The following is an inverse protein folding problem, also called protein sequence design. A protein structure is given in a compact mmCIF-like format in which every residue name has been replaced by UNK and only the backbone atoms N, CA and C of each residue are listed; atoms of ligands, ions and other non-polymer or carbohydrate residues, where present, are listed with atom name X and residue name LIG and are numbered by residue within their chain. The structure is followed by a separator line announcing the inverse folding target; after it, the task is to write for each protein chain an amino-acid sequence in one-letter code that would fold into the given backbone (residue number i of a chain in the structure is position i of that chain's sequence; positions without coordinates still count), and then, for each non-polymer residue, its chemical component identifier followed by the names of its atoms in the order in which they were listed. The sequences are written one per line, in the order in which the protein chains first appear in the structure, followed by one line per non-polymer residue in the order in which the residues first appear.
data_IF_877263743600
#
_entry.id   IF_877263743600
#
_cell.length_a   1.000
_cell.length_b   1.000
_cell.length_c   1.000
_cell.angle_alpha   90.00
_cell.angle_beta   90.00
_cell.angle_gamma   90.00
#
_symmetry.space_group_name_H-M   'P 1'
#
loop_
_entity.id
_entity.type
_entity.pdbx_description
1 polymer ?
#
# COMPACT_ATOMS: atom_id res chain seq x y z
N UNK A 1 8.33 11.76 -0.59
CA UNK A 1 7.19 12.09 0.87
C UNK A 1 7.75 11.09 1.55
N UNK A 2 8.34 11.82 2.46
CA UNK A 2 8.65 11.49 3.78
C UNK A 2 7.17 10.40 4.42
N UNK A 3 7.46 9.56 5.17
CA UNK A 3 6.40 8.43 5.89
C UNK A 3 5.24 9.36 6.73
N UNK A 4 4.30 9.31 6.51
CA UNK A 4 3.05 9.83 7.05
C UNK A 4 3.03 9.42 8.76
N UNK A 5 3.46 8.39 9.01
CA UNK A 5 3.19 7.88 9.92
C UNK A 5 3.87 8.47 11.09
N UNK A 6 4.42 9.35 11.26
CA UNK A 6 5.23 10.42 12.03
C UNK A 6 4.06 11.40 12.73
N UNK A 7 3.63 10.64 13.79
CA UNK A 7 2.88 11.09 15.05
C UNK A 7 2.23 10.35 16.11
N UNK A 8 3.13 9.57 16.62
CA UNK A 8 3.50 8.60 17.66
C UNK A 8 4.78 8.51 18.32
N UNK A 9 5.31 9.92 18.82
CA UNK A 9 6.32 9.33 19.89
C UNK A 9 5.67 8.65 21.23
N UNK A 10 5.86 7.48 21.05
CA UNK A 10 6.21 6.89 22.30
C UNK A 10 7.08 6.20 22.48
N UNK A 11 8.18 6.54 23.06
CA UNK A 11 9.67 5.64 24.05
C UNK A 11 9.02 4.71 24.82
N UNK A 12 9.28 3.40 24.32
CA UNK A 12 9.06 2.58 24.71
C UNK A 12 9.78 0.82 24.21
N UNK A 13 10.97 0.98 25.01
CA UNK A 13 11.67 -0.02 24.58
C UNK A 13 11.87 -1.61 24.24
N UNK A 14 11.61 -1.49 23.30
CA UNK A 14 11.03 -2.84 23.01
C UNK A 14 12.49 -3.86 22.29
N UNK A 15 12.49 -4.81 22.85
CA UNK A 15 13.66 -6.23 22.66
C UNK A 15 13.59 -6.45 21.29
N UNK A 16 14.95 -6.36 20.75
CA UNK A 16 14.99 -6.23 18.66
C UNK A 16 14.93 -7.79 18.82
N UNK A 17 14.28 -8.36 18.11
CA UNK A 17 14.37 -9.66 17.49
C UNK A 17 15.77 -9.95 16.60
N UNK A 18 16.37 -10.87 16.18
CA UNK A 18 17.45 -11.14 15.95
C UNK A 18 17.76 -11.19 14.55
N UNK A 19 16.67 -10.04 13.72
CA UNK A 19 16.75 -10.50 11.96
C UNK A 19 17.26 -9.15 11.34
N UNK A 20 16.68 -7.66 12.07
CA UNK A 20 16.96 -6.74 11.72
C UNK A 20 18.21 -6.07 12.37
N UNK A 21 19.54 -6.12 11.35
CA UNK A 21 20.54 -5.62 11.90
C UNK A 21 19.95 -4.11 12.04
N UNK A 22 20.88 -3.66 13.16
CA UNK A 22 20.88 -1.93 14.25
C UNK A 22 21.43 -1.07 12.53
N UNK A 23 20.74 0.01 12.36
CA UNK A 23 21.61 1.09 11.48
C UNK A 23 21.32 1.94 12.72
N UNK A 24 22.88 2.06 12.36
CA UNK A 24 23.46 3.48 12.91
C UNK A 24 22.31 4.87 13.11
N UNK A 25 21.77 4.92 14.21
CA UNK A 25 21.43 6.59 14.32
C UNK A 25 21.90 7.54 14.39
N UNK A 26 22.18 8.59 13.06
CA UNK A 26 22.79 9.99 12.78
C UNK A 26 21.88 10.76 14.58
N UNK A 27 23.50 11.15 14.98
CA UNK A 27 23.45 11.97 16.35
C UNK A 27 22.50 13.56 15.84
N UNK A 28 21.23 13.07 16.70
CA UNK A 28 21.08 14.66 16.70
C UNK A 28 21.95 15.79 16.95
N UNK A 29 21.88 16.92 15.95
CA UNK A 29 22.16 18.39 16.51
C UNK A 29 20.81 18.91 17.20
N UNK A 30 21.31 19.73 18.08
CA UNK A 30 20.15 20.52 19.26
C UNK A 30 20.53 21.90 18.41
N UNK A 31 19.54 22.91 17.75
CA UNK A 31 19.06 23.62 17.27
C UNK A 31 18.54 24.31 15.98
N UNK A 32 17.53 24.47 16.51
CA UNK A 32 16.18 25.48 15.99
C UNK A 32 15.10 24.89 15.01
N UNK A 33 14.25 26.20 15.22
CA UNK A 33 12.68 25.84 14.76
C UNK A 33 12.40 24.84 13.70
N UNK A 34 11.01 24.28 13.73
CA UNK A 34 11.33 23.59 12.60
C UNK A 34 10.32 24.90 11.78
N UNK A 35 10.94 25.23 11.00
CA UNK A 35 10.79 25.25 9.25
C UNK A 35 9.67 24.44 8.38
N UNK A 36 8.95 24.81 8.13
CA UNK A 36 8.20 23.78 7.18
C UNK A 36 9.15 23.56 6.29
N UNK A 37 10.14 22.07 6.12
CA UNK A 37 10.98 21.71 5.27
C UNK A 37 9.74 21.61 4.05
N UNK A 38 9.58 21.99 2.89
CA UNK A 38 9.60 21.47 1.53
C UNK A 38 10.39 20.39 0.94
N UNK A 39 9.67 19.62 0.77
CA UNK A 39 10.85 18.13 0.43
C UNK A 39 10.98 18.38 -1.14
N UNK A 40 11.82 19.42 -1.82
CA UNK A 40 11.57 19.33 -2.76
C UNK A 40 12.77 18.11 -3.79
N UNK A 41 13.16 17.05 -2.85
CA UNK A 41 13.52 16.24 -3.62
C UNK A 41 13.35 15.13 -3.27
N UNK A 42 12.57 14.19 -4.00
CA UNK A 42 12.48 12.72 -3.72
C UNK A 42 13.50 12.22 -4.42
N UNK A 43 14.58 11.47 -3.23
CA UNK A 43 15.80 11.32 -3.94
C UNK A 43 15.85 10.46 -5.20
N UNK A 44 16.25 11.13 -6.51
CA UNK A 44 16.09 10.11 -7.65
C UNK A 44 16.71 8.93 -7.62
N UNK A 45 15.43 7.96 -7.41
CA UNK A 45 15.52 6.52 -7.38
C UNK A 45 15.87 6.03 -8.80
N UNK A 46 17.01 5.11 -8.74
CA UNK A 46 17.76 4.62 -9.76
C UNK A 46 16.55 3.77 -10.60
N UNK A 47 15.89 4.63 -11.46
CA UNK A 47 14.92 3.77 -11.99
C UNK A 47 14.78 2.08 -12.42
N UNK A 48 16.19 1.51 -12.25
CA UNK A 48 16.28 -0.04 -12.38
C UNK A 48 16.13 -0.35 -10.79
N UNK A 49 15.88 0.13 -10.04
CA UNK A 49 15.24 -0.57 -8.44
C UNK A 49 14.32 0.23 -8.19
N UNK A 50 13.78 0.99 -9.21
CA UNK A 50 12.04 1.47 -8.58
C UNK A 50 10.84 0.79 -8.76
N UNK A 51 11.06 -0.26 -9.28
CA UNK A 51 10.02 -1.02 -9.75
C UNK A 51 10.29 -2.28 -9.20
N UNK A 52 11.65 -2.94 -8.39
CA UNK A 52 11.73 -4.28 -7.25
C UNK A 52 10.68 -4.83 -6.67
N UNK A 53 10.98 -6.07 -6.60
CA UNK A 53 10.26 -7.10 -5.66
C UNK A 53 10.50 -5.83 -3.96
N UNK A 54 9.75 -6.71 -3.32
CA UNK A 54 9.64 -6.08 -1.81
C UNK A 54 11.14 -6.83 -1.28
N UNK A 55 12.25 -6.42 -0.71
CA UNK A 55 12.88 -7.14 -0.08
C UNK A 55 12.78 -7.51 1.49
N UNK A 56 13.24 -8.25 1.96
CA UNK A 56 13.71 -8.37 3.63
C UNK A 56 13.68 -7.44 4.56
N UNK A 57 14.57 -6.24 3.99
CA UNK A 57 14.55 -5.40 5.15
C UNK A 57 13.54 -3.95 4.53
N UNK A 58 12.82 -4.14 3.79
CA UNK A 58 11.46 -3.19 3.38
C UNK A 58 10.58 -3.69 4.22
N UNK A 59 10.33 -4.95 4.97
CA UNK A 59 9.21 -5.56 5.62
C UNK A 59 10.06 -5.73 7.20
N UNK A 60 11.41 -5.67 6.90
CA UNK A 60 11.56 -4.86 8.08
C UNK A 60 11.51 -3.76 9.09
N UNK A 61 11.68 -2.81 8.18
CA UNK A 61 11.10 -1.15 8.15
C UNK A 61 9.82 -0.74 8.35
N UNK A 62 9.29 -1.84 7.82
CA UNK A 62 7.50 -1.26 7.80
C UNK A 62 7.26 -1.87 9.16
N UNK A 63 7.77 -3.25 9.42
CA UNK A 63 7.16 -4.22 10.80
C UNK A 63 7.74 -2.85 11.78
N UNK A 64 9.10 -2.70 11.94
CA UNK A 64 9.66 -1.54 12.94
C UNK A 64 8.53 -0.38 12.84
N UNK A 65 8.27 0.32 12.13
CA UNK A 65 7.58 1.58 11.93
C UNK A 65 5.91 1.40 12.48
N UNK A 66 5.82 -0.09 12.24
CA UNK A 66 4.00 -0.30 13.10
C UNK A 66 4.10 -0.86 14.57
N UNK A 67 5.50 -1.43 14.75
CA UNK A 67 6.01 -1.96 15.79
C UNK A 67 4.76 -3.56 16.27
N UNK A 68 5.38 -4.34 15.08
CA UNK A 68 4.87 -5.80 14.95
C UNK A 68 6.14 -6.39 14.45
N UNK A 69 5.43 -7.98 14.42
CA UNK A 69 6.82 -8.25 14.38
C UNK A 69 6.55 -8.92 12.77
N UNK A 70 7.55 -9.06 11.88
CA UNK A 70 8.29 -8.88 10.74
C UNK A 70 7.72 -10.41 9.88
N UNK A 71 7.61 -11.35 10.80
CA UNK A 71 6.45 -12.62 10.48
C UNK A 71 5.37 -12.41 10.54
N UNK A 72 4.47 -10.83 11.08
CA UNK A 72 3.12 -10.96 11.15
C UNK A 72 2.97 -10.05 9.59
N UNK A 73 3.72 -8.96 9.71
CA UNK A 73 3.46 -8.22 8.31
C UNK A 73 3.87 -9.19 6.57
N UNK A 74 4.73 -9.57 6.95
CA UNK A 74 5.05 -10.80 5.57
C UNK A 74 3.77 -11.67 5.67
N UNK A 75 3.24 -12.43 6.68
CA UNK A 75 1.73 -12.85 6.78
C UNK A 75 0.77 -12.36 5.49
N UNK A 76 0.10 -11.51 6.47
CA UNK A 76 -0.76 -10.64 5.48
C UNK A 76 -0.31 -10.01 4.17
N UNK A 77 1.02 -9.50 4.03
CA UNK A 77 0.90 -8.96 2.36
C UNK A 77 1.21 -10.58 1.64
N UNK A 78 2.06 -12.36 2.36
CA UNK A 78 1.62 -13.07 1.03
C UNK A 78 0.17 -13.64 1.08
N UNK A 79 -0.92 -13.65 1.61
CA UNK A 79 -2.27 -13.59 1.49
C UNK A 79 -2.79 -13.00 0.60
N UNK A 80 -2.58 -11.46 1.03
CA UNK A 80 -3.22 -10.10 0.21
C UNK A 80 -2.60 -10.11 -1.17
N UNK A 81 -1.57 -10.11 -1.01
CA UNK A 81 -1.14 -9.62 -2.27
C UNK A 81 -0.57 -10.64 -3.13
N UNK A 82 -1.21 -12.28 -3.04
CA UNK A 82 -1.03 -13.30 -3.26
C UNK A 82 0.23 -13.89 -3.53
N UNK A 83 0.38 -15.58 -4.30
CA UNK A 83 1.33 -15.63 -4.14
C UNK A 83 3.07 -14.78 -4.89
N UNK A 84 2.51 -14.33 -5.74
CA UNK A 84 3.67 -14.09 -6.31
C UNK A 84 3.93 -12.34 -5.76
N UNK A 85 3.43 -11.71 -5.11
CA UNK A 85 3.51 -10.57 -4.57
C UNK A 85 4.13 -9.60 -5.99
N UNK A 86 2.81 -8.98 -7.07
CA UNK A 86 3.21 -8.33 -7.76
C UNK A 86 2.50 -7.24 -7.81
N UNK A 87 3.48 -6.22 -7.58
CA UNK A 87 3.19 -4.70 -7.37
C UNK A 87 2.76 -3.76 -9.09
N UNK A 88 3.37 -4.41 -10.64
CA UNK A 88 3.14 -3.82 -11.53
C UNK A 88 3.03 -4.91 -12.27
N UNK A 89 2.75 -4.59 -13.88
CA UNK A 89 2.63 -5.21 -14.83
C UNK A 89 3.66 -5.20 -15.87
N UNK A 90 4.21 -3.81 -15.42
CA UNK A 90 5.14 -3.05 -16.48
C UNK A 90 5.89 -1.85 -15.29
N UNK A 91 6.87 -1.47 -15.67
CA UNK A 91 7.66 0.03 -15.23
C UNK A 91 6.23 1.13 -15.05
N UNK A 92 6.37 1.45 -13.90
CA UNK A 92 5.19 2.65 -13.64
C UNK A 92 4.11 2.07 -13.98
N UNK A 93 3.20 1.09 -14.65
CA UNK A 93 1.63 0.11 -14.23
C UNK A 93 1.62 -0.20 -13.34
N UNK A 94 0.93 0.15 -12.30
CA UNK A 94 0.47 -0.92 -11.36
C UNK A 94 -0.51 -1.87 -11.43
N UNK A 95 -0.48 -3.21 -11.26
CA UNK A 95 -1.40 -3.95 -10.73
C UNK A 95 -2.62 -3.52 -10.66
N UNK A 96 -3.67 -3.28 -11.65
CA UNK A 96 -4.99 -2.54 -10.96
C UNK A 96 -6.39 -3.60 -11.46
N UNK A 97 -7.18 -3.43 -10.43
CA UNK A 97 -9.03 -3.79 -10.95
C UNK A 97 -9.90 -2.82 -11.46
N UNK A 98 -10.18 -2.61 -12.48
CA UNK A 98 -11.19 -1.89 -12.23
C UNK A 98 -12.74 -1.89 -11.97
N UNK A 99 -13.59 -1.71 -11.45
CA UNK A 99 -14.85 -2.12 -10.76
C UNK A 99 -15.59 -0.63 -11.29
N UNK A 100 -16.75 -1.12 -12.36
CA UNK A 100 -17.46 -0.34 -12.74
C UNK A 100 -18.16 -0.14 -11.88
N UNK A 101 -18.95 -0.60 -11.14
CA UNK A 101 -19.93 -0.46 -10.25
C UNK A 101 -19.27 0.63 -9.03
N UNK A 102 -18.12 0.75 -8.46
CA UNK A 102 -17.48 1.63 -7.69
C UNK A 102 -17.28 2.87 -8.46
N UNK A 103 -16.87 2.77 -9.95
CA UNK A 103 -16.91 4.06 -10.50
C UNK A 103 -18.13 4.95 -10.85
N UNK A 104 -19.50 4.05 -10.98
CA UNK A 104 -20.72 4.53 -11.16
C UNK A 104 -20.92 5.27 -9.74
N UNK A 105 -20.46 4.67 -8.76
CA UNK A 105 -20.58 5.19 -7.61
C UNK A 105 -20.01 6.24 -7.08
N UNK A 106 -19.07 6.47 -7.33
CA UNK A 106 -17.85 7.29 -7.33
C UNK A 106 -17.55 8.76 -7.95
N UNK A 107 -18.14 8.66 -9.22
CA UNK A 107 -18.29 9.43 -10.54
C UNK A 107 -19.15 11.03 -9.88
N UNK A 108 -19.85 10.10 -9.20
CA UNK A 108 -21.66 11.19 -9.03
C UNK A 108 -21.05 11.97 -7.43
N UNK A 109 -19.57 11.65 -7.20
CA UNK A 109 -19.48 11.57 -5.97
C UNK A 109 -18.30 12.66 -5.84
N UNK A 110 -17.42 12.07 -7.39
CA UNK A 110 -16.54 13.12 -7.53
C UNK A 110 -16.27 15.03 -7.38
N UNK A 111 -15.47 15.58 -6.88
CA UNK A 111 -15.35 17.02 -7.11
C UNK A 111 -14.91 17.34 -7.96
N UNK A 112 -14.04 17.02 -8.81
CA UNK A 112 -13.38 16.97 -10.15
C UNK A 112 -14.32 16.06 -11.07
N UNK A 113 -14.99 16.58 -11.98
CA UNK A 113 -15.62 15.48 -12.64
C UNK A 113 -15.38 15.73 -14.04
N UNK A 114 -13.91 16.64 -14.16
CA UNK A 114 -13.38 16.50 -15.86
C UNK A 114 -13.08 15.12 -15.97
N UNK A 115 -12.57 15.05 -17.44
CA UNK A 115 -12.44 13.87 -18.15
C UNK A 115 -10.58 14.30 -18.62
N UNK A 116 -9.92 12.84 -18.27
CA UNK A 116 -8.52 12.98 -18.51
C UNK A 116 -8.01 13.04 -19.97
N UNK A 117 -7.55 14.16 -20.89
CA UNK A 117 -7.40 13.87 -22.46
C UNK A 117 -6.02 13.67 -22.83
N UNK A 118 -5.59 12.51 -24.12
CA UNK A 118 -5.06 12.56 -24.50
C UNK A 118 -4.19 11.24 -23.87
N UNK A 119 -4.81 10.80 -22.07
CA UNK A 119 -4.25 9.09 -21.53
C UNK A 119 -4.22 8.13 -22.48
N UNK A 120 -3.06 7.42 -22.68
CA UNK A 120 -3.20 6.18 -23.94
C UNK A 120 -3.01 5.11 -22.63
N UNK A 121 -3.88 3.86 -23.06
CA UNK A 121 -3.33 2.57 -22.42
C UNK A 121 -1.63 2.53 -22.60
N UNK A 122 -1.51 1.87 -21.68
CA UNK A 122 0.18 1.62 -21.59
C UNK A 122 0.41 0.57 -22.57
N UNK A 123 1.84 0.81 -23.31
CA UNK A 123 2.21 -0.33 -24.32
C UNK A 123 2.04 -1.25 -23.63
N UNK A 124 2.63 -2.46 -24.56
CA UNK A 124 3.38 -3.97 -24.16
C UNK A 124 2.15 -4.74 -23.11
N UNK A 125 1.05 -4.00 -22.91
CA UNK A 125 0.22 -5.18 -21.83
C UNK A 125 -0.80 -5.63 -22.45
N UNK A 126 -1.06 -6.98 -22.04
CA UNK A 126 -1.81 -8.12 -23.25
C UNK A 126 -2.84 -8.74 -21.86
N UNK A 127 -3.73 -9.43 -22.35
CA UNK A 127 -4.69 -10.36 -21.42
C UNK A 127 -5.89 -9.46 -20.54
N UNK A 128 -5.59 -9.82 -19.54
CA UNK A 128 -6.36 -8.74 -18.23
C UNK A 128 -5.40 -7.25 -17.82
N UNK A 129 -4.45 -7.72 -18.19
CA UNK A 129 -3.70 -5.97 -17.68
C UNK A 129 -4.12 -4.96 -19.12
N UNK A 130 -4.30 -5.26 -19.90
CA UNK A 130 -4.61 -4.28 -21.51
C UNK A 130 -5.75 -4.16 -21.27
N UNK A 131 -6.94 -5.38 -21.15
CA UNK A 131 -8.62 -5.45 -20.55
C UNK A 131 -8.89 -4.11 -19.18
N UNK A 132 -8.01 -4.59 -18.16
CA UNK A 132 -8.61 -3.42 -16.96
C UNK A 132 -7.54 -1.57 -17.21
N UNK A 133 -7.03 -1.73 -18.22
CA UNK A 133 -6.15 -0.47 -18.30
C UNK A 133 -6.78 0.14 -19.31
N UNK A 134 -7.57 -0.50 -20.42
CA UNK A 134 -8.67 -0.03 -20.99
C UNK A 134 -9.79 0.74 -20.60
N UNK A 135 -10.18 -0.17 -19.41
CA UNK A 135 -11.36 0.61 -19.25
C UNK A 135 -11.44 1.13 -18.13
N UNK A 136 -10.28 1.44 -17.42
CA UNK A 136 -9.65 2.75 -16.50
C UNK A 136 -9.89 4.06 -17.58
N UNK A 137 -8.92 4.07 -18.27
CA UNK A 137 -8.50 4.88 -19.45
C UNK A 137 -9.84 5.42 -20.27
N UNK A 138 -11.00 4.46 -20.23
CA UNK A 138 -11.65 4.86 -20.77
C UNK A 138 -13.10 5.63 -20.21
N UNK A 139 -12.81 5.28 -18.56
CA UNK A 139 -13.72 6.14 -17.71
C UNK A 139 -12.57 7.07 -17.21
N UNK A 140 -11.79 7.77 -17.25
CA UNK A 140 -10.89 8.70 -16.70
C UNK A 140 -11.25 9.08 -18.12
N UNK A 141 -11.29 9.31 -19.21
CA UNK A 141 -11.89 9.92 -20.37
C UNK A 141 -12.85 11.14 -20.31
N UNK A 142 -13.98 10.30 -19.29
CA UNK A 142 -15.37 11.19 -18.89
C UNK A 142 -15.13 11.91 -17.56
N UNK A 143 -14.45 10.89 -16.67
CA UNK A 143 -14.39 11.42 -15.31
C UNK A 143 -12.66 10.94 -14.48
N UNK A 144 -11.78 11.73 -14.11
CA UNK A 144 -10.68 11.13 -14.17
C UNK A 144 -10.59 10.78 -12.60
N UNK A 145 -11.21 11.68 -11.73
CA UNK A 145 -11.54 11.54 -10.08
C UNK A 145 -12.05 10.04 -10.30
N UNK A 146 -13.50 10.03 -10.09
CA UNK A 146 -13.96 8.52 -10.58
C UNK A 146 -13.46 7.44 -10.55
N UNK A 147 -13.22 7.99 -11.77
CA UNK A 147 -12.46 6.11 -12.14
C UNK A 147 -11.32 5.85 -11.46
N UNK A 148 -10.97 7.09 -11.31
CA UNK A 148 -9.32 6.48 -9.86
C UNK A 148 -9.94 6.13 -8.85
N UNK A 149 -11.14 6.52 -8.46
CA UNK A 149 -11.86 5.94 -7.03
C UNK A 149 -12.35 4.75 -6.98
N UNK A 150 -12.96 4.51 -8.28
CA UNK A 150 -13.68 3.60 -8.54
C UNK A 150 -12.39 2.36 -9.10
N UNK A 151 -11.33 2.36 -8.78
CA UNK A 151 -10.50 1.34 -9.63
C UNK A 151 -9.66 0.86 -8.12
N UNK A 152 -9.66 -0.74 -8.22
CA UNK A 152 -8.97 -1.01 -6.60
C UNK A 152 -6.97 -1.11 -7.28
N UNK A 153 -6.10 -0.83 -6.90
CA UNK A 153 -4.84 -0.13 -6.99
C UNK A 153 -3.81 -0.96 -6.33
N UNK A 154 -2.20 -1.67 -6.88
CA UNK A 154 -1.08 -2.14 -6.32
C UNK A 154 -1.56 -3.46 -6.22
N UNK A 155 -0.72 -4.26 -5.45
CA UNK A 155 -0.50 -5.63 -5.29
C UNK A 155 -1.33 -5.80 -3.96
N UNK A 156 -1.85 -4.78 -3.40
CA UNK A 156 -2.82 -5.23 -1.73
C UNK A 156 -4.33 -4.55 -2.64
N UNK A 157 -4.49 -4.52 -3.84
CA UNK A 157 -5.88 -4.15 -4.48
C UNK A 157 -6.84 -3.30 -3.23
N UNK A 158 -6.14 -1.94 -2.76
CA UNK A 158 -6.62 -1.13 -2.20
C UNK A 158 -7.03 -0.70 -2.74
N UNK A 159 -9.10 -0.13 -2.78
CA UNK A 159 -9.85 0.92 -3.54
C UNK A 159 -9.28 2.20 -3.74
N UNK A 160 -9.65 3.18 -4.68
CA UNK A 160 -9.16 4.30 -4.84
C UNK A 160 -10.09 5.24 -3.73
N UNK A 161 -10.87 4.87 -3.56
CA UNK A 161 -11.64 5.43 -2.76
C UNK A 161 -11.14 5.75 -1.32
N UNK A 162 -10.67 4.80 -1.05
CA UNK A 162 -9.62 4.61 0.52
C UNK A 162 -8.67 5.81 0.30
N UNK A 163 -7.94 6.49 -0.54
CA UNK A 163 -7.37 7.57 -0.50
C UNK A 163 -6.64 8.24 0.87
N UNK A 164 -7.57 8.46 1.60
CA UNK A 164 -7.50 9.11 2.88
C UNK A 164 -6.75 8.65 3.61
N UNK A 165 -7.66 7.42 3.80
CA UNK A 165 -7.03 6.22 5.20
C UNK A 165 -5.86 5.55 4.65
N UNK A 166 -5.05 6.10 3.16
CA UNK A 166 -3.95 5.96 2.63
C UNK A 166 -3.24 7.04 2.92
N UNK A 167 -3.35 8.11 3.64
CA UNK A 167 -2.53 8.97 4.35
C UNK A 167 -3.08 10.29 3.42
N UNK A 168 -3.49 10.14 1.89
CA UNK A 168 -3.51 10.78 0.27
C UNK A 168 -4.21 11.86 0.78
N UNK A 169 -3.81 13.18 0.66
CA UNK A 169 -4.87 14.46 0.38
C UNK A 169 -5.77 14.15 -0.65
N UNK A 170 -5.69 13.50 -1.65
CA UNK A 170 -6.17 13.09 -3.12
C UNK A 170 -6.03 11.51 -3.80
N UNK A 171 -6.86 11.30 -4.53
CA UNK A 171 -6.72 10.22 -5.07
C UNK A 171 -5.77 9.93 -5.90
N UNK A 172 -5.21 10.48 -6.54
CA UNK A 172 -4.41 11.09 -7.70
C UNK A 172 -2.87 11.47 -7.39
N UNK A 173 -2.81 11.59 -5.84
CA UNK A 173 -1.60 11.59 -5.04
C UNK A 173 -1.27 9.92 -4.59
N UNK A 174 -2.79 9.02 -4.49
CA UNK A 174 -2.28 8.08 -4.08
C UNK A 174 -2.14 7.03 -5.36
N UNK A 175 -2.81 7.49 -6.22
CA UNK A 175 -2.50 6.54 -7.85
C UNK A 175 -0.97 7.04 -7.99
N UNK A 176 -0.23 8.31 -7.89
CA UNK A 176 1.14 8.25 -8.07
C UNK A 176 2.21 7.45 -7.37
N UNK A 177 1.48 7.41 -6.13
CA UNK A 177 2.36 6.67 -4.86
C UNK A 177 2.28 5.05 -5.60
N UNK A 178 1.04 4.41 -5.56
CA UNK A 178 0.88 3.05 -6.52
C UNK A 178 1.54 2.93 -7.71
N UNK A 179 1.88 4.10 -8.33
CA UNK A 179 2.73 3.82 -9.40
C UNK A 179 4.35 4.19 -9.22
N UNK A 180 4.74 4.17 -8.42
CA UNK A 180 6.44 4.56 -8.00
C UNK A 180 6.89 3.39 -7.44
N UNK A 181 6.80 2.52 -6.27
CA UNK A 181 7.61 1.88 -6.39
C UNK A 181 6.49 0.84 -5.14
N UNK A 182 6.80 -0.75 -5.16
CA UNK A 182 6.86 -1.76 -4.21
C UNK A 182 6.16 -1.68 -2.52
N UNK A 183 7.41 -0.48 -2.71
CA UNK A 183 8.15 -0.15 -1.01
C UNK A 183 6.34 0.91 -0.87
N UNK A 184 6.21 1.72 -1.92
CA UNK A 184 5.20 2.54 -1.34
C UNK A 184 4.20 1.89 -1.00
N UNK A 185 3.82 0.83 -2.49
CA UNK A 185 2.98 0.22 -1.95
C UNK A 185 2.18 -0.48 -0.81
N UNK A 186 3.63 -0.79 -0.29
CA UNK A 186 3.77 -1.22 1.13
C UNK A 186 3.36 -0.74 2.17
N UNK A 187 4.05 0.75 1.89
CA UNK A 187 3.81 1.86 3.07
C UNK A 187 1.71 2.44 3.16
N UNK A 188 2.01 2.43 1.84
CA UNK A 188 0.12 2.71 1.54
C UNK A 188 -0.46 1.99 2.08
N UNK A 189 -0.08 0.59 2.17
CA UNK A 189 -1.14 -0.65 3.11
C UNK A 189 -0.77 -0.43 4.27
N UNK A 190 0.33 -0.44 5.11
CA UNK A 190 0.64 -0.02 6.53
C UNK A 190 0.02 0.76 7.09
N UNK A 191 0.05 2.17 6.26
CA UNK A 191 -1.11 3.55 6.59
C UNK A 191 -2.89 3.35 6.80
N UNK A 192 -3.03 2.26 5.70
CA UNK A 192 -4.47 2.32 5.55
C UNK A 192 -4.79 0.99 6.88
N UNK A 193 -4.08 -0.02 6.67
CA UNK A 193 -4.52 -0.73 7.90
C UNK A 193 -4.32 -0.28 9.18
N UNK A 194 -3.65 0.53 9.56
CA UNK A 194 -3.39 1.56 11.08
C UNK A 194 -4.69 2.51 11.18
N UNK A 195 -5.05 3.51 9.83
CA UNK A 195 -6.16 3.88 9.83
C UNK A 195 -7.93 3.58 9.71
N UNK A 196 -7.51 2.43 9.40
CA UNK A 196 -8.67 1.42 9.00
C UNK A 196 -8.71 0.71 10.52
N UNK A 197 -8.13 0.50 11.61
CA UNK A 197 -8.42 0.23 13.04
C UNK A 197 -7.78 -1.31 13.12
N UNK A 198 -6.64 -1.79 11.84
CA UNK A 198 -6.73 -3.22 11.43
C UNK A 198 -5.33 -3.17 12.52
N UNK A 199 -4.60 -2.34 12.86
CA UNK A 199 -3.00 -2.51 13.43
C UNK A 199 -3.35 -3.57 15.00
N UNK A 200 -4.31 -3.25 15.69
CA UNK A 200 -4.28 -3.73 16.93
C UNK A 200 -4.65 -5.31 17.03
N UNK A 201 -5.50 -5.56 15.71
CA UNK A 201 -5.55 -7.34 15.63
C UNK A 201 -4.37 -7.75 14.78
N UNK A 202 -3.32 -6.81 13.96
CA UNK A 202 -2.30 -7.41 13.47
C UNK A 202 -1.08 -7.67 14.81
N UNK A 203 -1.07 -6.88 15.56
CA UNK A 203 0.38 -6.84 17.14
C UNK A 203 -0.60 -8.03 17.74
N UNK A 204 -1.58 -8.45 18.01
CA UNK A 204 -2.42 -9.19 18.92
C UNK A 204 -2.50 -10.54 18.42
N UNK A 205 -1.98 -10.83 16.52
CA UNK A 205 -2.22 -11.97 16.16
C UNK A 205 -4.14 -12.10 16.09
N UNK A 206 -4.68 -11.60 16.00
CA UNK A 206 -6.21 -11.21 15.63
C UNK A 206 -6.46 -11.99 14.43
N UNK A 207 -6.12 -12.41 13.96
CA UNK A 207 -6.57 -13.11 12.50
C UNK A 207 -7.80 -12.96 11.65
N UNK A 208 -8.36 -13.82 12.45
CA UNK A 208 -10.13 -13.47 12.09
C UNK A 208 -10.69 -11.97 12.16
N UNK A 209 -10.39 -11.04 13.12
CA UNK A 209 -10.71 -9.30 13.30
C UNK A 209 -9.55 -8.96 12.16
N UNK A 210 -8.65 -9.46 12.10
CA UNK A 210 -8.26 -8.87 10.95
C UNK A 210 -8.55 -8.70 9.19
N UNK A 211 -8.47 -10.17 9.36
CA UNK A 211 -9.40 -10.62 7.69
C UNK A 211 -11.00 -10.59 8.06
N UNK A 212 -11.53 -9.89 8.94
CA UNK A 212 -12.87 -9.52 8.36
C UNK A 212 -12.84 -8.04 7.91
N UNK A 213 -12.15 -7.27 8.91
CA UNK A 213 -11.93 -5.72 8.66
C UNK A 213 -11.85 -5.56 6.75
N UNK A 214 -10.54 -5.70 6.54
CA UNK A 214 -9.86 -6.23 5.40
C UNK A 214 -11.18 -6.97 4.42
N UNK A 215 -11.24 -8.09 4.18
CA UNK A 215 -11.82 -9.01 3.64
C UNK A 215 -13.13 -9.50 3.72
N UNK A 216 -13.96 -8.29 4.66
CA UNK A 216 -15.33 -8.25 4.95
C UNK A 216 -15.95 -9.54 5.32
N UNK A 217 -17.10 -9.77 5.87
CA UNK A 217 -18.38 -10.91 5.84
C UNK A 217 -17.56 -12.24 5.95
N UNK A 218 -17.39 -12.46 4.28
CA UNK A 218 -16.69 -13.93 3.67
C UNK A 218 -15.65 -14.08 3.63
N UNK A 219 -15.05 -13.56 5.56
CA UNK A 219 -13.19 -13.77 5.11
C UNK A 219 -13.31 -15.19 5.50
N UNK A 220 -14.21 -15.85 6.77
CA UNK A 220 -14.35 -16.79 7.27
C UNK A 220 -14.41 -17.79 6.21
N UNK A 221 -15.60 -17.98 5.08
CA UNK A 221 -15.40 -18.69 3.88
C UNK A 221 -14.94 -19.07 2.75
N UNK A 222 -13.95 -17.98 2.91
CA UNK A 222 -12.59 -18.33 2.10
C UNK A 222 -11.06 -18.47 2.89
N UNK A 223 -11.73 -18.50 4.15
CA UNK A 223 -10.30 -19.40 5.02
C UNK A 223 -9.17 -18.19 5.25
N UNK A 224 -9.76 -16.95 4.80
CA UNK A 224 -8.29 -16.22 5.17
C UNK A 224 -7.94 -15.59 6.49
N UNK A 225 -8.38 -15.98 7.91
CA UNK A 225 -7.95 -15.74 8.74
C UNK A 225 -6.85 -17.20 8.86
N UNK A 226 -7.27 -18.65 8.40
CA UNK A 226 -6.46 -19.83 8.71
C UNK A 226 -5.07 -19.69 7.99
N UNK A 227 -5.39 -19.05 6.81
CA UNK A 227 -4.62 -18.41 5.52
C UNK A 227 -3.37 -17.56 5.89
N UNK A 228 -3.31 -16.73 7.02
CA UNK A 228 -2.35 -15.61 7.42
C UNK A 228 -1.96 -16.29 8.81
N UNK A 229 -2.65 -17.04 9.61
CA UNK A 229 -2.16 -17.90 10.48
C UNK A 229 -1.01 -18.75 10.48
N UNK A 230 -1.44 -19.45 9.24
CA UNK A 230 -0.21 -20.32 8.81
C UNK A 230 0.93 -19.83 8.27
N UNK A 231 0.72 -18.91 7.18
CA UNK A 231 1.60 -17.49 6.73
C UNK A 231 2.58 -17.29 7.77
N UNK A 232 2.04 -16.76 9.44
CA UNK A 232 2.58 -16.43 10.00
C UNK A 232 3.79 -17.46 10.88
N UNK A 233 3.19 -18.55 11.15
CA UNK A 233 3.48 -19.94 11.38
C UNK A 233 5.22 -20.39 10.74
N UNK A 234 4.68 -20.09 9.12
CA UNK A 234 5.92 -20.43 8.33
C UNK A 234 7.08 -19.29 8.35
N UNK A 235 6.81 -17.87 8.72
CA UNK A 235 7.87 -17.09 8.22
C UNK A 235 8.23 -17.08 9.97
N UNK A 236 7.64 -16.82 11.19
CA UNK A 236 7.90 -17.44 12.22
C UNK A 236 9.38 -18.40 12.34
N UNK A 237 9.44 -19.25 11.48
CA UNK A 237 10.06 -20.21 11.63
C UNK A 237 11.63 -19.76 10.58
N UNK A 238 11.75 -18.99 10.05
CA UNK A 238 12.76 -18.46 8.96
C UNK A 238 13.22 -17.18 10.06
N UNK A 239 12.92 -17.22 10.77
CA UNK A 239 13.71 -15.94 11.51
C UNK A 239 14.44 -16.58 12.88
#
# INVERSE_FOLDING_TARGET
MKSLILGLTLATLVAVGPACGAAEQPKTDKGNDPKAVRVDSVPAVDEKTRYTKLTDEDFCIVAEELGVEVAAIKAVVSIEAGSNMKGFWAPGVPVINFDRAMYNRFRSKAVDKSGAKGEKVPEGLTGYALKEWTQLINARKVNAQGANMGTFWGMFQIGGFNYKLCGCESVDEMVKLMAYSELEQLELFATFITNAGMLPDLKNKNWAGFARKYNGSSYARRGYHTKMANAYAKFKKQE
#
